data_IF_581819007574
#
_entry.id   IF_581819007574
#
_cell.length_a   1.000
_cell.length_b   1.000
_cell.length_c   1.000
_cell.angle_alpha   90.00
_cell.angle_beta   90.00
_cell.angle_gamma   90.00
#
_symmetry.space_group_name_H-M   'P 1'
#
loop_
_entity.id
_entity.type
_entity.pdbx_description
1 polymer ?
#
# COMPACT_ATOMS: atom_id res chain seq x y z
N UNK A 1 -13.28 -1.62 13.33
CA UNK A 1 -11.93 -1.56 13.10
C UNK A 1 -11.80 0.03 12.76
N UNK A 2 -11.40 0.72 13.23
CA UNK A 2 -10.56 2.53 12.78
C UNK A 2 -9.25 2.67 12.42
N UNK A 3 -9.00 3.44 12.00
CA UNK A 3 -7.47 3.70 11.83
C UNK A 3 -7.36 4.87 11.78
N UNK A 4 -6.17 5.77 12.05
CA UNK A 4 -5.71 6.96 12.06
C UNK A 4 -5.77 7.16 10.25
N UNK A 5 -5.42 8.53 10.26
CA UNK A 5 -5.73 8.92 9.00
C UNK A 5 -4.70 8.39 8.01
N UNK A 6 -4.85 7.66 6.91
CA UNK A 6 -3.96 7.20 5.54
C UNK A 6 -2.67 6.52 5.93
N UNK A 7 -2.98 5.76 7.80
CA UNK A 7 -2.35 4.66 7.86
C UNK A 7 -3.44 3.45 7.54
N UNK A 8 -2.46 2.75 6.78
CA UNK A 8 -2.74 1.09 6.42
C UNK A 8 -2.66 0.13 7.15
N UNK A 9 -2.00 0.28 8.35
CA UNK A 9 -0.98 -1.13 9.03
C UNK A 9 -2.10 -0.96 10.12
N UNK A 10 -3.13 -2.62 10.88
CA UNK A 10 -3.16 -2.55 12.10
C UNK A 10 -2.62 -1.99 13.49
N UNK A 11 -3.33 -1.81 13.87
CA UNK A 11 -2.50 -2.29 15.49
C UNK A 11 -3.14 -3.75 16.31
N UNK A 12 -1.48 -3.92 16.97
CA UNK A 12 -1.23 -5.41 17.88
C UNK A 12 -2.82 -5.56 18.30
N UNK A 13 -4.02 -4.72 18.93
CA UNK A 13 -5.14 -4.80 19.49
C UNK A 13 -6.22 -5.62 18.37
N UNK A 14 -6.07 -4.73 17.00
CA UNK A 14 -6.76 -4.95 15.84
C UNK A 14 -6.64 -5.79 15.14
N UNK A 15 -5.35 -6.72 15.33
CA UNK A 15 -4.86 -7.72 14.73
C UNK A 15 -5.02 -8.87 15.81
N UNK A 16 -5.47 -8.61 17.14
CA UNK A 16 -5.82 -9.91 18.29
C UNK A 16 -7.47 -9.83 17.43
N UNK A 17 -8.02 -9.17 17.43
CA UNK A 17 -9.66 -9.25 17.50
C UNK A 17 -9.93 -10.19 15.85
N UNK A 18 -9.08 -9.43 15.13
CA UNK A 18 -9.21 -10.23 14.06
C UNK A 18 -8.83 -11.58 13.66
N UNK A 19 -8.04 -11.81 14.16
CA UNK A 19 -7.40 -13.18 14.85
C UNK A 19 -8.61 -14.30 15.41
N UNK A 20 -8.86 -13.53 16.58
CA UNK A 20 -10.62 -14.10 16.81
C UNK A 20 -11.75 -14.82 15.89
N UNK A 21 -11.65 -13.35 14.83
CA UNK A 21 -12.74 -13.63 14.22
C UNK A 21 -12.38 -15.03 12.72
N UNK A 22 -10.52 -15.00 12.99
CA UNK A 22 -10.62 -16.31 11.56
C UNK A 22 -10.64 -17.21 12.80
N UNK A 23 -10.25 -17.68 13.74
CA UNK A 23 -10.60 -18.73 14.69
C UNK A 23 -12.09 -19.24 14.67
N UNK A 24 -13.01 -18.15 14.68
CA UNK A 24 -14.79 -18.56 14.45
C UNK A 24 -15.31 -19.13 13.48
N UNK A 25 -14.53 -18.18 12.12
CA UNK A 25 -14.81 -18.60 11.11
C UNK A 25 -14.03 -20.28 10.51
N UNK A 26 -13.06 -20.49 10.95
CA UNK A 26 -12.87 -22.02 11.33
C UNK A 26 -13.52 -22.94 11.79
N UNK A 27 -14.38 -22.66 12.66
CA UNK A 27 -14.82 -23.70 13.97
C UNK A 27 -16.25 -23.62 13.47
N UNK A 28 -17.28 -22.40 12.82
CA UNK A 28 -18.23 -22.29 12.75
C UNK A 28 -18.52 -22.06 10.90
N UNK A 29 -18.66 -23.45 10.52
CA UNK A 29 -19.13 -23.61 8.95
C UNK A 29 -19.71 -22.80 8.60
N UNK A 30 -21.46 -22.27 9.05
CA UNK A 30 -22.38 -21.62 8.85
C UNK A 30 -22.15 -19.82 8.70
N UNK A 31 -20.81 -19.65 9.50
CA UNK A 31 -20.52 -17.87 9.81
C UNK A 31 -20.62 -17.25 8.44
N UNK A 32 -20.25 -16.52 7.77
CA UNK A 32 -20.05 -15.62 6.77
C UNK A 32 -19.67 -14.05 7.87
N UNK A 33 -18.28 -13.51 6.50
CA UNK A 33 -17.91 -12.22 6.91
C UNK A 33 -18.38 -11.51 5.61
N UNK A 34 -18.80 -10.05 6.14
CA UNK A 34 -18.79 -9.13 4.62
C UNK A 34 -18.19 -7.79 5.04
N UNK A 35 -16.73 -7.81 5.09
CA UNK A 35 -15.58 -6.77 5.01
C UNK A 35 -16.08 -5.47 4.25
N UNK A 36 -16.19 -4.24 4.83
CA UNK A 36 -16.61 -3.10 4.14
C UNK A 36 -15.49 -1.89 4.25
N UNK A 37 -14.90 -1.27 3.74
CA UNK A 37 -14.08 0.01 4.02
C UNK A 37 -14.83 1.03 3.93
N UNK A 38 -14.74 2.34 5.15
CA UNK A 38 -15.17 3.46 4.76
C UNK A 38 -14.11 4.60 5.08
N UNK A 39 -14.01 5.27 4.47
CA UNK A 39 -13.03 6.73 3.85
C UNK A 39 -13.32 7.71 5.10
N UNK A 40 -12.49 7.90 5.84
CA UNK A 40 -12.99 9.23 6.88
C UNK A 40 -12.66 10.47 6.30
N UNK A 41 -13.03 11.49 6.98
CA UNK A 41 -12.89 13.02 5.81
C UNK A 41 -10.91 13.09 5.98
N UNK A 42 -10.46 12.78 7.46
CA UNK A 42 -8.91 12.83 7.22
C UNK A 42 -8.12 11.73 6.45
N UNK A 43 -8.88 11.07 6.20
CA UNK A 43 -7.67 10.68 4.91
C UNK A 43 -7.90 11.13 3.92
N UNK A 44 -9.43 11.47 3.57
CA UNK A 44 -9.32 12.32 2.15
C UNK A 44 -8.56 13.83 2.04
N UNK A 45 -8.39 14.57 3.27
CA UNK A 45 -7.55 15.89 3.81
C UNK A 45 -6.06 15.50 3.43
N UNK A 46 -5.42 14.07 4.05
CA UNK A 46 -4.16 13.91 4.19
C UNK A 46 -3.59 13.36 2.59
N UNK A 47 -4.69 12.09 1.94
CA UNK A 47 -4.44 11.99 1.00
C UNK A 47 -4.31 13.31 -0.02
N UNK A 48 -5.57 14.35 -0.05
CA UNK A 48 -5.37 15.78 -1.11
C UNK A 48 -3.78 16.37 -0.75
N UNK A 49 -3.34 16.04 0.38
CA UNK A 49 -2.08 17.06 0.78
C UNK A 49 -0.87 16.34 0.37
N UNK A 50 -0.72 15.14 -0.03
CA UNK A 50 0.16 14.48 -0.17
C UNK A 50 0.16 14.35 -1.92
N UNK A 51 -0.71 14.14 -2.93
CA UNK A 51 -1.20 14.26 -3.98
C UNK A 51 -1.05 15.17 -4.68
N UNK A 52 -1.80 16.30 -3.85
CA UNK A 52 -1.18 17.66 -4.30
C UNK A 52 -0.56 18.76 -3.63
N UNK A 53 0.70 18.82 -3.30
CA UNK A 53 1.62 19.40 -2.92
C UNK A 53 1.57 20.68 -3.86
N UNK A 54 2.18 22.09 -2.74
CA UNK A 54 2.27 23.36 -3.20
C UNK A 54 3.41 23.16 -4.01
N UNK A 55 3.39 24.19 -4.95
CA UNK A 55 4.99 24.39 -6.01
C UNK A 55 5.95 24.29 -5.17
N UNK A 56 6.27 24.68 -4.14
CA UNK A 56 7.14 25.15 -3.02
C UNK A 56 7.56 23.37 -2.64
N UNK A 57 6.70 22.86 -2.24
CA UNK A 57 7.12 21.51 -1.92
C UNK A 57 7.41 20.85 -2.80
N UNK A 58 6.54 20.57 -4.14
CA UNK A 58 6.89 19.92 -4.97
C UNK A 58 8.49 20.64 -5.92
N UNK A 59 8.66 21.31 -5.79
CA UNK A 59 10.06 21.69 -5.99
C UNK A 59 11.15 21.35 -5.21
N UNK A 60 10.79 21.22 -4.01
CA UNK A 60 11.70 20.63 -2.73
C UNK A 60 11.77 19.36 -3.08
N UNK A 61 10.29 18.58 -3.25
CA UNK A 61 10.61 16.99 -3.35
C UNK A 61 11.06 16.57 -4.79
N UNK A 62 10.87 17.08 -6.15
CA UNK A 62 11.75 17.11 -7.14
C UNK A 62 13.54 17.41 -6.98
N UNK A 63 13.35 18.01 -6.02
CA UNK A 63 15.50 18.41 -5.84
C UNK A 63 15.57 17.25 -5.08
N UNK A 64 15.08 16.45 -3.85
CA UNK A 64 15.27 15.45 -3.12
C UNK A 64 15.23 14.13 -3.95
N UNK A 65 14.20 13.74 -5.34
CA UNK A 65 14.04 12.48 -5.17
C UNK A 65 15.51 12.39 -6.67
N UNK A 66 15.52 13.75 -7.26
CA UNK A 66 16.86 13.76 -8.31
C UNK A 66 18.30 13.54 -7.26
N UNK A 67 18.52 14.14 -6.10
CA UNK A 67 19.79 13.49 -5.62
C UNK A 67 19.82 12.40 -4.80
N UNK A 68 18.55 11.72 -4.31
CA UNK A 68 17.95 10.14 -4.02
C UNK A 68 18.70 9.11 -5.34
N UNK A 69 17.89 9.53 -6.49
CA UNK A 69 18.38 8.99 -8.03
C UNK A 69 20.01 8.87 -8.58
N UNK A 70 20.55 10.21 -8.63
CA UNK A 70 21.47 9.84 -8.51
C UNK A 70 22.51 9.41 -7.43
N UNK A 71 22.09 9.30 -6.03
CA UNK A 71 23.16 8.43 -5.21
C UNK A 71 22.67 6.94 -5.47
N UNK A 72 21.40 6.61 -5.61
CA UNK A 72 21.22 5.02 -6.45
C UNK A 72 21.55 4.56 -8.04
N UNK A 73 21.56 5.56 -8.61
CA UNK A 73 22.73 5.83 -9.72
C UNK A 73 24.31 5.18 -9.74
N UNK A 74 25.03 5.98 -8.74
CA UNK A 74 26.35 5.44 -8.22
C UNK A 74 26.27 4.11 -7.74
N UNK A 75 25.80 3.76 -6.61
CA UNK A 75 25.47 3.07 -6.15
C UNK A 75 25.03 1.06 -6.67
N UNK A 76 24.45 1.76 -7.86
CA UNK A 76 24.53 0.23 -8.93
C UNK A 76 25.51 0.35 -9.61
N UNK A 77 25.99 1.49 -9.91
CA UNK A 77 27.75 1.14 -10.68
C UNK A 77 28.62 0.23 -10.13
N UNK A 78 28.78 0.75 -8.75
CA UNK A 78 29.66 0.24 -7.76
C UNK A 78 29.42 -1.03 -7.85
N UNK A 79 27.66 -1.28 -7.46
CA UNK A 79 27.62 -3.05 -7.26
C UNK A 79 27.26 -3.85 -8.24
N UNK A 80 27.23 -2.99 -9.58
CA UNK A 80 28.13 -4.09 -10.59
C UNK A 80 29.37 -4.54 -11.09
N UNK A 81 29.87 -3.20 -10.61
CA UNK A 81 31.17 -3.47 -10.78
C UNK A 81 31.49 -4.38 -9.45
N UNK A 82 30.97 -4.79 -8.38
CA UNK A 82 31.41 -5.91 -7.51
C UNK A 82 31.20 -6.88 -8.12
N UNK A 83 30.00 -7.09 -8.68
CA UNK A 83 29.18 -8.43 -8.91
C UNK A 83 30.38 -9.25 -10.29
N UNK A 84 30.83 -8.44 -11.10
CA UNK A 84 31.08 -8.44 -11.87
C UNK A 84 32.75 -8.78 -11.42
N UNK A 85 33.32 -8.49 -10.32
CA UNK A 85 34.66 -8.69 -10.02
C UNK A 85 34.67 -9.92 -9.18
N UNK A 86 33.59 -10.10 -8.54
CA UNK A 86 33.07 -11.70 -7.49
C UNK A 86 32.79 -12.46 -8.68
N UNK A 87 32.14 -12.17 -9.62
CA UNK A 87 31.89 -13.30 -10.68
C UNK A 87 33.51 -13.92 -11.28
N UNK A 88 34.11 -12.77 -11.78
CA UNK A 88 35.56 -13.28 -12.19
C UNK A 88 37.05 -13.96 -11.28
N UNK A 89 36.07 -13.39 -9.95
CA UNK A 89 36.82 -14.32 -8.70
C UNK A 89 36.24 -15.79 -8.53
N UNK A 90 35.47 -15.86 -9.21
CA UNK A 90 35.08 -17.20 -8.94
C UNK A 90 34.43 -17.71 -7.28
N UNK A 91 34.11 -16.49 -6.58
CA UNK A 91 33.55 -16.66 -5.33
C UNK A 91 32.07 -16.43 -5.52
N UNK A 92 31.20 -17.77 -5.37
CA UNK A 92 30.09 -18.15 -5.59
C UNK A 92 28.38 -17.41 -5.01
N UNK A 93 29.52 -17.18 -3.43
CA UNK A 93 28.47 -16.63 -2.19
C UNK A 93 28.81 -15.15 -2.38
N UNK A 94 29.64 -14.53 -2.53
CA UNK A 94 29.83 -13.02 -2.96
C UNK A 94 28.93 -12.10 -4.53
N UNK A 95 29.08 -13.39 -5.17
CA UNK A 95 27.77 -12.97 -6.48
C UNK A 95 26.96 -13.06 -6.43
N UNK A 96 26.22 -14.19 -5.59
CA UNK A 96 25.03 -14.03 -5.17
C UNK A 96 24.41 -12.81 -4.44
N UNK A 97 25.26 -12.65 -2.97
CA UNK A 97 25.03 -11.45 -2.43
C UNK A 97 24.99 -10.28 -3.04
N UNK A 98 25.57 -9.96 -4.23
CA UNK A 98 26.23 -8.78 -4.59
C UNK A 98 24.86 -8.31 -5.79
N UNK A 99 24.41 -9.61 -6.21
CA UNK A 99 23.48 -9.95 -7.15
C UNK A 99 22.13 -9.26 -6.58
N UNK A 100 22.08 -9.64 -5.20
CA UNK A 100 20.52 -9.64 -4.87
C UNK A 100 20.65 -7.85 -4.65
N UNK A 101 21.83 -7.41 -3.96
CA UNK A 101 21.73 -6.26 -3.75
C UNK A 101 21.70 -5.19 -4.84
N UNK A 102 22.16 -5.33 -5.93
CA UNK A 102 22.03 -5.03 -7.46
C UNK A 102 20.67 -4.64 -7.48
N UNK A 103 19.78 -6.00 -7.80
CA UNK A 103 18.67 -5.87 -8.02
C UNK A 103 17.46 -5.42 -7.36
N UNK A 104 17.70 -5.44 -5.75
CA UNK A 104 17.24 -4.48 -4.93
C UNK A 104 17.52 -2.63 -5.51
N UNK A 105 18.63 -2.31 -5.76
CA UNK A 105 18.76 -1.13 -5.92
C UNK A 105 18.50 -0.60 -7.19
N UNK A 106 18.05 -1.53 -8.05
CA UNK A 106 17.43 -1.25 -9.33
C UNK A 106 16.23 -1.26 -9.80
N UNK A 107 15.53 -2.24 -8.83
CA UNK A 107 14.33 -1.94 -8.51
C UNK A 107 13.92 -0.28 -7.15
N UNK A 108 14.34 0.02 -6.52
CA UNK A 108 14.53 1.25 -6.26
C UNK A 108 14.75 2.09 -7.09
N UNK A 109 15.67 2.24 -7.77
CA UNK A 109 15.33 3.51 -9.21
C UNK A 109 14.62 3.14 -9.61
N UNK A 110 13.73 2.44 -10.38
CA UNK A 110 12.41 2.39 -10.82
C UNK A 110 11.66 2.81 -10.17
N UNK A 111 11.49 2.82 -9.31
CA UNK A 111 10.54 3.52 -8.51
C UNK A 111 10.67 4.88 -8.35
N UNK A 112 11.80 5.31 -8.03
CA UNK A 112 12.32 6.64 -8.01
C UNK A 112 11.52 7.48 -9.37
N UNK A 113 12.13 6.73 -10.65
CA UNK A 113 12.15 7.37 -11.93
C UNK A 113 10.48 7.76 -12.35
N UNK A 114 9.79 6.29 -12.08
CA UNK A 114 8.19 6.58 -11.53
C UNK A 114 7.95 7.39 -10.82
N UNK A 115 8.40 7.55 -10.05
CA UNK A 115 7.69 8.90 -9.03
C UNK A 115 8.15 10.39 -9.40
N UNK A 116 8.87 10.44 -10.21
CA UNK A 116 9.77 11.78 -10.96
C UNK A 116 8.88 11.89 -12.00
N UNK A 117 8.66 10.92 -12.37
CA UNK A 117 8.00 11.10 -14.26
C UNK A 117 6.13 11.80 -13.01
N UNK A 118 5.64 11.35 -12.14
CA UNK A 118 4.05 10.96 -11.98
C UNK A 118 4.34 13.02 -11.42
N UNK A 119 5.93 12.72 -10.48
CA UNK A 119 5.76 14.55 -9.87
C UNK A 119 5.50 15.71 -11.09
N UNK A 120 6.52 15.44 -11.86
CA UNK A 120 6.58 16.10 -13.14
C UNK A 120 5.08 16.21 -14.03
N UNK A 121 4.78 15.46 -14.09
CA UNK A 121 3.01 15.51 -14.75
C UNK A 121 2.27 16.45 -13.67
N UNK A 122 2.77 16.30 -12.72
CA UNK A 122 1.76 16.67 -11.45
C UNK A 122 2.10 18.63 -11.65
N UNK A 123 3.24 19.24 -11.64
CA UNK A 123 4.22 19.80 -12.09
C UNK A 123 3.90 20.72 -12.97
N UNK A 124 2.91 20.36 -14.11
CA UNK A 124 2.43 20.76 -15.74
C UNK A 124 1.41 21.69 -15.66
N UNK A 125 1.85 23.06 -16.36
CA UNK A 125 0.25 23.94 -15.98
C UNK A 125 -0.96 23.01 -16.55
N UNK A 126 -1.77 23.85 -15.94
CA UNK A 126 -2.85 22.97 -16.10
C UNK A 126 -3.98 21.53 -15.68
N UNK A 127 -2.57 21.10 -14.52
CA UNK A 127 -2.65 19.92 -13.39
C UNK A 127 -3.90 19.99 -12.45
N UNK A 128 -4.31 21.26 -11.95
CA UNK A 128 -4.91 21.80 -11.13
C UNK A 128 -6.00 21.10 -11.22
N UNK A 129 -7.10 20.97 -12.83
CA UNK A 129 -8.27 20.03 -12.84
C UNK A 129 -8.04 18.99 -12.37
N UNK A 130 -6.73 18.05 -12.23
CA UNK A 130 -6.96 16.31 -12.24
C UNK A 130 -6.75 16.61 -10.85
N UNK A 131 -6.24 17.41 -9.89
CA UNK A 131 -6.01 17.48 -8.26
C UNK A 131 -7.60 16.68 -7.59
N UNK A 132 -8.72 16.93 -7.88
CA UNK A 132 -9.65 16.35 -7.32
C UNK A 132 -9.73 14.92 -7.67
N UNK A 133 -9.04 14.84 -8.95
CA UNK A 133 -9.24 13.50 -9.33
C UNK A 133 -8.32 12.23 -8.82
N UNK A 134 -6.91 12.99 -8.67
CA UNK A 134 -5.75 12.66 -7.97
C UNK A 134 -5.72 12.42 -6.54
N UNK A 135 -7.16 13.02 -5.57
CA UNK A 135 -7.04 13.01 -4.10
C UNK A 135 -8.07 11.91 -4.51
N UNK A 136 -9.13 11.23 -5.21
CA UNK A 136 -9.94 10.10 -5.22
C UNK A 136 -8.57 9.01 -5.63
N UNK A 137 -8.43 8.94 -6.32
CA UNK A 137 -7.75 7.62 -7.07
C UNK A 137 -6.73 7.41 -5.72
N UNK A 138 -5.72 8.07 -5.16
CA UNK A 138 -5.37 8.25 -3.69
C UNK A 138 -6.03 7.82 -2.81
N UNK A 139 -7.58 8.36 -2.23
CA UNK A 139 -7.93 7.59 -0.87
C UNK A 139 -8.74 6.06 -1.58
N UNK A 140 -8.57 5.84 -3.14
CA UNK A 140 -8.90 4.21 -3.71
C UNK A 140 -7.51 3.60 -3.14
N UNK A 141 -7.15 3.93 -3.51
CA UNK A 141 -5.72 3.35 -3.50
C UNK A 141 -5.06 2.71 -1.47
N UNK A 142 -5.40 4.00 -0.58
CA UNK A 142 -5.66 3.76 0.89
C UNK A 142 -6.62 3.05 1.12
N UNK A 143 -7.69 2.70 0.57
CA UNK A 143 -8.93 1.96 0.96
C UNK A 143 -8.89 0.72 -0.02
N UNK A 144 -7.63 0.31 -0.91
CA UNK A 144 -7.46 -0.97 -1.79
C UNK A 144 -6.43 -1.73 -0.40
N UNK A 145 -5.20 -0.92 0.06
CA UNK A 145 -4.04 -1.11 0.90
C UNK A 145 -4.73 -1.89 1.95
N UNK A 146 -5.60 -1.00 2.77
CA UNK A 146 -6.24 -1.47 4.11
C UNK A 146 -7.21 -2.65 3.80
N UNK A 147 -8.09 -3.06 2.90
CA UNK A 147 -8.27 -4.27 2.54
C UNK A 147 -7.81 -5.90 2.16
N UNK A 148 -6.14 -5.30 1.21
CA UNK A 148 -5.06 -6.04 1.20
C UNK A 148 -4.60 -7.08 2.72
N UNK A 149 -4.85 -5.80 3.50
CA UNK A 149 -3.73 -6.08 4.70
C UNK A 149 -5.25 -7.11 5.53
N UNK A 150 -6.13 -6.70 5.47
CA UNK A 150 -7.55 -7.60 6.00
C UNK A 150 -7.22 -8.99 5.28
N UNK A 151 -7.23 -8.81 4.12
CA UNK A 151 -7.31 -10.10 2.94
C UNK A 151 -5.91 -11.22 3.34
N UNK A 152 -4.61 -10.70 3.53
CA UNK A 152 -3.70 -11.02 4.00
C UNK A 152 -3.43 -11.78 5.49
N UNK A 153 -4.17 -11.39 6.37
CA UNK A 153 -4.61 -11.94 7.75
C UNK A 153 -5.86 -13.17 7.82
N UNK A 154 -6.96 -12.60 7.46
CA UNK A 154 -7.93 -13.59 6.70
C UNK A 154 -8.07 -14.89 5.98
N UNK A 155 -6.28 -15.21 5.79
CA UNK A 155 -5.55 -16.21 4.66
C UNK A 155 -6.54 -17.22 4.85
N UNK A 156 -7.28 -17.47 3.60
CA UNK A 156 -7.75 -18.17 2.76
C UNK A 156 -8.06 -19.89 2.99
N UNK A 157 -6.48 -20.51 3.03
CA UNK A 157 -6.23 -21.60 2.98
C UNK A 157 -6.44 -22.64 4.56
N UNK A 158 -6.74 -21.56 5.75
CA UNK A 158 -6.99 -22.54 6.82
C UNK A 158 -8.91 -22.10 7.01
N UNK A 159 -9.49 -21.66 6.30
CA UNK A 159 -10.97 -21.34 6.13
C UNK A 159 -11.62 -22.29 5.09
N UNK A 160 -12.26 -23.20 5.92
CA UNK A 160 -13.05 -24.19 4.51
C UNK A 160 -13.88 -23.08 3.68
N UNK A 161 -13.57 -23.16 2.63
CA UNK A 161 -14.75 -22.39 2.02
C UNK A 161 -14.64 -20.98 1.99
N UNK A 162 -13.63 -20.45 2.09
CA UNK A 162 -13.34 -18.86 2.09
C UNK A 162 -14.18 -18.20 1.19
N UNK A 163 -13.59 -18.35 -0.06
CA UNK A 163 -14.00 -17.83 -1.05
C UNK A 163 -15.25 -17.59 -1.35
N UNK A 164 -16.47 -18.53 -0.80
CA UNK A 164 -17.90 -18.31 -0.59
C UNK A 164 -18.75 -17.35 0.77
N UNK A 165 -17.42 -17.13 1.93
CA UNK A 165 -17.98 -17.31 3.28
C UNK A 165 -17.41 -15.56 3.75
N UNK A 166 -16.37 -15.43 2.31
CA UNK A 166 -15.34 -13.95 3.16
C UNK A 166 -16.17 -13.08 2.04
N UNK A 167 -16.80 -12.18 1.89
CA UNK A 167 -16.82 -11.27 1.10
C UNK A 167 -16.64 -9.87 1.50
N UNK A 168 -15.42 -9.40 -0.02
CA UNK A 168 -15.02 -8.03 0.31
C UNK A 168 -15.81 -6.78 -0.80
N UNK A 169 -16.35 -6.15 -0.25
CA UNK A 169 -17.16 -5.23 -1.05
C UNK A 169 -16.30 -3.95 -1.27
N UNK A 170 -15.85 -4.18 -2.41
CA UNK A 170 -15.14 -2.94 -3.50
C UNK A 170 -15.21 -1.39 -2.73
N UNK A 171 -14.26 -0.62 -2.95
CA UNK A 171 -14.12 0.13 -2.40
C UNK A 171 -14.89 1.57 -2.88
N UNK A 172 -15.44 2.25 -2.24
CA UNK A 172 -15.80 3.62 -3.25
C UNK A 172 -15.66 4.59 -2.71
N UNK A 173 -15.22 5.63 -3.45
CA UNK A 173 -15.25 7.09 -2.71
C UNK A 173 -16.06 7.41 -2.39
N UNK A 174 -16.48 7.66 -0.87
CA UNK A 174 -17.64 9.02 -0.57
C UNK A 174 -17.46 10.12 0.50
N UNK A 175 -17.68 10.77 0.01
CA UNK A 175 -16.92 12.05 0.50
C UNK A 175 -17.57 12.23 2.05
N UNK A 176 -16.67 12.24 3.08
CA UNK A 176 -16.60 12.37 4.67
C UNK A 176 -16.04 13.64 4.66
N UNK A 177 -17.07 14.45 6.20
CA UNK A 177 -16.22 15.96 6.92
C UNK A 177 -15.93 15.76 7.65
N UNK A 178 -15.83 14.40 8.94
CA UNK A 178 -15.13 14.23 9.75
C UNK A 178 -13.92 14.14 9.73
N UNK A 179 -13.15 14.69 10.80
CA UNK A 179 -12.01 14.35 11.03
C UNK A 179 -11.01 13.19 10.98
N UNK A 180 -11.72 12.22 11.16
CA UNK A 180 -11.58 10.55 11.50
C UNK A 180 -10.37 10.42 10.29
N UNK A 181 -9.45 8.99 10.40
CA UNK A 181 -9.23 8.25 9.53
C UNK A 181 -10.57 7.69 9.09
N UNK A 182 -10.18 6.24 8.03
CA UNK A 182 -11.60 5.66 7.86
C UNK A 182 -11.58 4.44 8.58
N UNK A 183 -11.95 3.33 8.89
CA UNK A 183 -12.74 2.45 9.07
C UNK A 183 -13.15 1.28 8.66
N UNK A 184 -13.09 -0.18 8.90
CA UNK A 184 -13.38 -1.41 8.42
C UNK A 184 -14.53 -2.03 9.27
N UNK A 185 -15.53 -1.84 8.53
CA UNK A 185 -16.99 -2.99 9.14
C UNK A 185 -16.76 -4.22 8.70
N UNK A 186 -16.66 -5.09 9.66
CA UNK A 186 -17.11 -6.53 9.81
C UNK A 186 -18.30 -7.36 9.73
N UNK A 187 -19.09 -7.53 9.25
CA UNK A 187 -20.80 -7.86 9.67
C UNK A 187 -20.41 -9.57 9.40
N UNK A 188 -20.70 -9.85 10.26
CA UNK A 188 -21.07 -11.35 10.75
C UNK A 188 -22.43 -11.57 10.18
N UNK A 189 -22.71 -12.76 9.80
CA UNK A 189 -24.18 -13.02 9.06
C UNK A 189 -23.62 -15.08 9.82
N UNK A 190 -24.61 -15.46 9.88
CA UNK A 190 -25.18 -16.85 10.15
C UNK A 190 -26.27 -17.46 8.77
N UNK A 191 -25.21 -18.25 8.04
CA UNK A 191 -26.69 -19.14 6.76
C UNK A 191 -27.48 -19.76 8.31
N UNK A 192 -28.71 -19.99 7.88
CA UNK A 192 -29.90 -21.07 8.35
C UNK A 192 -29.60 -21.62 8.01
N UNK A 193 -29.22 -22.84 8.66
CA UNK A 193 -28.82 -24.37 7.84
C UNK A 193 -30.15 -24.85 7.69
N UNK A 194 -30.24 -25.10 6.05
CA UNK A 194 -31.37 -25.87 5.21
C UNK A 194 -31.70 -27.46 5.92
#
# INVERSE_FOLDING_TARGET
MQYAASVTTLSQEQAGDLAEIRERLRRERDLSITVRHHLGGGDIENANGLVNLSATEAKRLLARLRQDRAELQQARDELASQARAAFAAGSRENVIARTTRLQETEIQLGLIERALDDLLETMRPGSKHAARRRTRDACMAISKARLEIIASLLVVEEIPNADERITFVPPRFMEASDPAGGSITLTLSKSKAR
#
